data_IF_820995671903
#
_entry.id   IF_820995671903
#
_cell.length_a   1.000
_cell.length_b   1.000
_cell.length_c   1.000
_cell.angle_alpha   90.00
_cell.angle_beta   90.00
_cell.angle_gamma   90.00
#
_symmetry.space_group_name_H-M   'P 1'
#
loop_
_entity.id
_entity.type
_entity.pdbx_description
1 polymer ?
#
# COMPACT_ATOMS: atom_id res chain seq x y z
N UNK A 1 -1.99 5.91 12.25
CA UNK A 1 -1.83 5.60 11.11
C UNK A 1 -1.87 4.26 10.17
N UNK A 2 -1.60 5.07 9.23
CA UNK A 2 -2.20 3.53 8.09
C UNK A 2 -1.50 3.67 6.78
N UNK A 3 -0.92 2.24 6.40
CA UNK A 3 -0.33 2.23 5.71
C UNK A 3 -0.61 2.48 4.21
N UNK A 4 -0.27 3.42 3.24
CA UNK A 4 -0.52 3.86 2.03
C UNK A 4 0.29 3.74 0.98
N UNK A 5 0.09 2.56 -0.12
CA UNK A 5 0.77 2.15 -1.66
C UNK A 5 0.16 3.61 -2.85
N UNK A 6 1.37 3.86 -3.53
CA UNK A 6 0.41 4.44 -4.37
C UNK A 6 0.53 3.69 -5.89
N UNK A 7 -0.22 3.21 -6.27
CA UNK A 7 -0.61 2.24 -7.44
C UNK A 7 0.01 2.47 -8.68
N UNK A 8 0.24 3.52 -8.75
CA UNK A 8 0.99 4.07 -10.21
C UNK A 8 2.79 3.49 -10.12
N UNK A 9 3.06 4.08 -8.65
CA UNK A 9 4.15 3.67 -8.63
C UNK A 9 5.42 2.63 -7.57
N UNK A 10 4.11 2.14 -7.04
CA UNK A 10 4.89 1.57 -6.15
C UNK A 10 4.92 1.74 -4.53
N UNK A 11 5.63 3.03 -4.72
CA UNK A 11 5.46 3.81 -3.10
C UNK A 11 4.66 3.27 -2.06
N UNK A 12 5.48 2.81 -0.90
CA UNK A 12 4.90 2.72 0.45
C UNK A 12 5.44 3.82 1.47
N UNK A 13 3.85 4.10 1.87
CA UNK A 13 4.30 5.06 3.43
C UNK A 13 3.25 4.63 4.10
N UNK A 14 3.43 5.06 5.59
CA UNK A 14 2.63 5.13 6.38
C UNK A 14 2.37 6.75 7.19
N UNK A 15 1.37 6.80 7.08
CA UNK A 15 1.13 8.29 7.49
C UNK A 15 -0.27 8.03 8.60
N UNK A 16 -0.79 9.22 9.23
CA UNK A 16 -2.10 9.53 9.85
C UNK A 16 -2.97 10.09 9.06
N UNK A 17 -2.83 10.87 8.27
CA UNK A 17 -3.73 11.12 6.99
C UNK A 17 -3.32 10.83 5.71
N UNK A 18 -4.48 11.28 4.92
CA UNK A 18 -4.17 10.57 3.58
C UNK A 18 -2.97 11.79 3.27
N UNK A 19 -2.01 10.69 2.43
CA UNK A 19 -0.35 11.54 2.34
C UNK A 19 -0.74 12.37 0.69
N UNK A 20 0.31 13.28 0.65
CA UNK A 20 0.47 14.48 0.08
C UNK A 20 0.31 13.38 -1.40
N UNK A 21 -0.55 13.85 -2.51
CA UNK A 21 -0.93 13.34 -3.71
C UNK A 21 0.35 13.62 -5.19
N UNK A 22 1.28 14.66 -4.70
CA UNK A 22 2.11 15.62 -5.37
C UNK A 22 3.18 14.50 -6.00
N UNK A 23 3.57 14.67 -7.06
CA UNK A 23 5.16 14.51 -7.14
C UNK A 23 5.15 12.90 -7.72
N UNK A 24 4.60 12.22 -8.57
CA UNK A 24 4.82 10.72 -8.36
C UNK A 24 5.66 10.62 -9.96
N UNK A 25 6.39 9.23 -9.36
CA UNK A 25 7.77 9.24 -10.64
C UNK A 25 6.75 9.00 -11.83
N UNK A 26 5.62 8.29 -11.65
CA UNK A 26 4.81 7.80 -13.02
C UNK A 26 4.46 9.30 -13.57
N UNK A 27 4.72 10.20 -13.47
CA UNK A 27 3.79 11.37 -13.99
C UNK A 27 2.44 11.79 -12.98
N UNK A 28 2.39 13.01 -12.95
CA UNK A 28 1.42 13.62 -12.15
C UNK A 28 1.36 13.39 -10.84
N UNK A 29 -0.31 13.12 -10.29
CA UNK A 29 -0.32 13.10 -9.10
C UNK A 29 -0.54 11.38 -8.80
N UNK A 30 -0.15 10.93 -7.82
CA UNK A 30 0.11 9.86 -6.77
C UNK A 30 -1.41 8.99 -6.22
N UNK A 31 -1.60 8.19 -6.84
CA UNK A 31 -3.22 7.01 -6.40
C UNK A 31 -2.91 6.18 -5.57
N UNK A 32 -2.89 6.82 -4.11
CA UNK A 32 -2.83 6.31 -2.99
C UNK A 32 -3.98 5.48 -2.72
N UNK A 33 -3.58 4.63 -2.72
CA UNK A 33 -4.28 3.77 -1.64
C UNK A 33 -4.38 2.83 -0.38
N UNK A 34 -5.20 2.83 0.73
CA UNK A 34 -5.44 2.48 1.89
C UNK A 34 -5.37 0.96 1.86
N UNK A 35 -3.71 1.08 2.21
CA UNK A 35 -4.19 -0.91 2.82
C UNK A 35 -4.32 -1.22 4.07
N UNK A 36 -4.67 -0.23 5.13
CA UNK A 36 -5.20 -0.52 6.43
C UNK A 36 -4.39 0.17 7.20
N UNK A 37 -4.80 -0.39 8.97
CA UNK A 37 -4.11 0.22 9.88
C UNK A 37 -2.75 -0.21 10.40
N UNK A 38 -2.10 0.43 10.39
CA UNK A 38 -0.59 -0.03 11.25
C UNK A 38 -1.29 -0.91 12.05
N UNK A 39 -0.23 -2.40 12.37
CA UNK A 39 -0.31 -3.18 13.40
C UNK A 39 1.09 -3.92 13.50
N UNK A 40 1.15 -5.12 14.32
CA UNK A 40 2.35 -6.00 14.55
C UNK A 40 2.12 -7.45 13.72
N UNK A 41 1.13 -7.47 12.88
CA UNK A 41 1.17 -8.74 12.12
C UNK A 41 1.23 -8.24 10.99
N UNK A 42 2.40 -9.06 10.09
CA UNK A 42 3.37 -8.57 8.83
C UNK A 42 2.95 -9.44 8.11
N UNK A 43 2.65 -8.60 6.68
CA UNK A 43 2.09 -8.98 5.59
C UNK A 43 2.60 -8.96 4.43
N UNK A 44 2.86 -10.02 3.31
CA UNK A 44 3.88 -9.71 2.28
C UNK A 44 2.71 -10.01 1.09
N UNK A 45 3.04 -8.67 -0.15
CA UNK A 45 2.04 -9.40 -1.55
C UNK A 45 3.08 -9.78 -1.84
N UNK A 46 2.46 -11.17 -2.50
CA UNK A 46 3.22 -12.41 -3.63
C UNK A 46 3.54 -11.88 -4.73
N UNK A 47 2.50 -10.57 -5.16
CA UNK A 47 2.54 -9.84 -6.68
C UNK A 47 3.36 -8.51 -7.11
N UNK A 48 3.40 -8.05 -5.89
CA UNK A 48 4.83 -6.52 -6.08
C UNK A 48 5.29 -6.64 -4.58
N UNK A 49 5.55 -7.44 -3.88
CA UNK A 49 6.42 -7.99 -3.03
C UNK A 49 6.56 -7.04 -2.05
N UNK A 50 5.55 -5.97 -1.86
CA UNK A 50 5.58 -4.77 -0.73
C UNK A 50 5.18 -5.88 0.62
N UNK A 51 6.13 -5.41 1.62
CA UNK A 51 5.85 -5.33 3.22
C UNK A 51 5.40 -4.74 4.32
N UNK A 52 3.70 -5.04 4.54
CA UNK A 52 3.49 -3.93 5.86
C UNK A 52 3.14 -4.96 7.13
N UNK A 53 3.06 -4.08 7.76
CA UNK A 53 2.54 -4.91 8.94
C UNK A 53 1.17 -3.82 9.92
N UNK A 54 0.34 -4.74 9.45
CA UNK A 54 -1.20 -4.27 9.55
C UNK A 54 -1.99 -5.00 10.70
N UNK A 55 -2.96 -4.20 11.40
CA UNK A 55 -3.53 -4.66 12.29
C UNK A 55 -4.97 -5.77 12.39
N UNK A 56 -5.43 -5.81 10.87
CA UNK A 56 -6.31 -6.46 9.93
C UNK A 56 -5.91 -7.11 9.06
N UNK A 57 -6.36 -8.11 8.16
CA UNK A 57 -6.13 -8.49 7.09
C UNK A 57 -5.99 -7.28 5.95
N UNK A 58 -4.73 -6.96 4.84
CA UNK A 58 -5.18 -5.64 4.54
C UNK A 58 -5.47 -5.25 3.29
N UNK A 59 -6.36 -4.00 2.66
CA UNK A 59 -6.78 -4.59 1.64
C UNK A 59 -5.97 -4.57 0.67
N UNK A 60 -6.82 -5.58 -0.14
CA UNK A 60 -6.47 -6.19 -1.79
C UNK A 60 -6.57 -5.19 -2.57
N UNK A 61 -7.21 -4.49 -2.78
CA UNK A 61 -7.38 -3.57 -4.23
C UNK A 61 -6.03 -2.76 -4.53
N UNK A 62 -5.61 -2.39 -5.68
CA UNK A 62 -4.72 -1.29 -6.12
C UNK A 62 -3.21 -1.98 -6.27
N UNK A 63 -3.41 -3.26 -6.12
CA UNK A 63 -1.71 -3.66 -6.39
C UNK A 63 -1.15 -2.96 -7.48
N UNK A 64 0.25 -2.25 -7.23
CA UNK A 64 1.18 -1.21 -7.98
C UNK A 64 1.04 -2.17 -9.82
N UNK A 65 1.10 -3.83 -9.46
CA UNK A 65 1.59 -4.90 -10.40
C UNK A 65 0.30 -4.96 -10.86
N UNK A 66 -0.92 -4.52 -11.10
CA UNK A 66 -2.20 -5.04 -11.31
C UNK A 66 -2.93 -5.43 -10.53
N UNK A 67 -4.37 -5.40 -10.97
CA UNK A 67 -5.10 -6.09 -10.02
C UNK A 67 -5.32 -5.75 -9.10
N UNK A 68 -5.54 -7.17 -7.77
CA UNK A 68 -5.49 -6.78 -6.77
C UNK A 68 -4.32 -7.65 -5.65
N UNK A 69 -3.51 -6.88 -4.62
CA UNK A 69 -2.80 -7.74 -4.13
C UNK A 69 -3.12 -9.06 -3.36
N UNK A 70 -2.45 -9.90 -3.50
CA UNK A 70 -2.56 -10.89 -2.89
C UNK A 70 -1.17 -11.24 -1.47
N UNK A 71 -2.06 -10.96 -0.14
CA UNK A 71 -1.33 -11.05 1.03
C UNK A 71 -1.21 -12.43 1.19
N UNK A 72 0.40 -13.08 1.66
CA UNK A 72 0.84 -13.84 2.67
C UNK A 72 0.67 -13.09 3.94
N UNK A 73 0.12 -14.07 4.94
CA UNK A 73 0.74 -13.38 6.32
C UNK A 73 1.84 -14.08 6.87
N UNK A 74 2.93 -13.57 7.51
CA UNK A 74 4.35 -14.04 8.03
C UNK A 74 4.37 -13.91 9.60
#
# INVERSE_FOLDING_TARGET
>A
MKNYQCRKCGTLISNESYPNANGCPNGGSHQWNNLGECGNTRYQCRKCGILIYSKLYPNANGCSNGGNHQWNKL
#
